data_IF_325702233656
#
_entry.id   IF_325702233656
#
_cell.length_a   1.000
_cell.length_b   1.000
_cell.length_c   1.000
_cell.angle_alpha   90.00
_cell.angle_beta   90.00
_cell.angle_gamma   90.00
#
_symmetry.space_group_name_H-M   'P 1'
#
loop_
_entity.id
_entity.type
_entity.pdbx_description
1 polymer ?
#
# COMPACT_ATOMS: atom_id res chain seq x y z
N UNK A 1 33.38 15.07 3.71
CA UNK A 1 32.41 16.05 2.76
C UNK A 1 30.85 15.58 2.91
N UNK A 2 30.21 16.73 3.62
CA UNK A 2 28.77 16.71 3.74
C UNK A 2 28.11 16.68 3.26
N UNK A 3 27.46 15.82 2.05
CA UNK A 3 26.18 16.27 1.19
C UNK A 3 25.09 17.06 1.53
N UNK A 4 24.01 17.99 1.17
CA UNK A 4 23.01 18.79 1.56
C UNK A 4 22.12 18.03 1.17
N UNK A 5 21.22 18.48 2.68
CA UNK A 5 19.88 18.19 3.12
C UNK A 5 18.65 19.01 2.05
N UNK A 6 19.31 19.25 1.12
CA UNK A 6 18.76 20.04 0.41
C UNK A 6 17.49 19.50 -0.56
N UNK A 7 18.65 18.42 -1.39
CA UNK A 7 17.27 18.02 -2.50
C UNK A 7 16.64 17.57 -2.20
N UNK A 8 16.25 16.53 -0.95
CA UNK A 8 14.88 16.02 -0.61
C UNK A 8 13.83 16.49 -0.69
N UNK A 9 13.98 17.54 0.46
CA UNK A 9 13.08 19.05 0.08
C UNK A 9 12.44 19.57 -1.01
N UNK A 10 13.03 19.73 -1.65
CA UNK A 10 12.98 20.66 -3.40
C UNK A 10 12.14 19.57 -4.15
N UNK A 11 12.26 17.90 -4.02
CA UNK A 11 11.76 16.77 -4.87
C UNK A 11 10.40 16.92 -3.89
N UNK A 12 10.21 17.23 -3.00
CA UNK A 12 8.71 17.00 -2.10
C UNK A 12 8.04 17.99 -2.07
N UNK A 13 8.51 19.41 -3.17
CA UNK A 13 8.07 20.92 -3.06
C UNK A 13 6.90 20.74 -4.77
N UNK A 14 7.54 19.73 -5.48
CA UNK A 14 7.58 19.50 -6.84
C UNK A 14 6.13 18.79 -7.61
N UNK A 15 5.92 17.52 -5.84
CA UNK A 15 4.78 16.74 -6.15
C UNK A 15 3.61 17.84 -5.87
N UNK A 16 3.29 18.32 -4.91
CA UNK A 16 2.48 19.19 -4.38
C UNK A 16 1.40 20.53 -5.23
N UNK A 17 0.94 20.07 -6.23
CA UNK A 17 0.77 20.73 -7.40
C UNK A 17 -0.13 21.99 -6.26
N UNK A 18 0.12 23.07 -7.19
CA UNK A 18 -0.09 24.36 -6.72
C UNK A 18 -0.99 24.71 -5.90
N UNK A 19 -0.65 25.31 -4.66
CA UNK A 19 -1.30 25.97 -3.92
C UNK A 19 -0.22 27.22 -3.41
N UNK A 20 0.00 28.47 -4.31
CA UNK A 20 0.05 29.32 -3.42
C UNK A 20 0.49 29.56 -2.50
N UNK A 21 0.94 30.26 -1.53
CA UNK A 21 1.15 30.54 0.20
C UNK A 21 1.42 31.93 0.23
N UNK A 22 0.60 32.42 0.74
CA UNK A 22 0.68 33.96 0.75
C UNK A 22 1.39 34.50 1.56
N UNK A 23 2.18 34.87 1.77
CA UNK A 23 3.00 35.15 2.79
C UNK A 23 2.82 36.56 4.10
N UNK A 24 2.21 36.13 4.96
CA UNK A 24 2.31 36.94 5.90
C UNK A 24 3.72 37.57 6.97
N UNK A 25 3.78 39.16 6.91
CA UNK A 25 5.09 39.28 7.57
C UNK A 25 4.84 39.80 9.00
N UNK A 26 5.78 39.01 10.16
CA UNK A 26 5.67 39.10 11.53
C UNK A 26 5.24 40.77 11.91
N UNK A 27 5.22 41.41 12.84
CA UNK A 27 4.93 42.31 13.78
C UNK A 27 5.69 41.87 15.48
N UNK A 28 7.14 42.14 15.53
CA UNK A 28 7.42 42.01 17.07
C UNK A 28 6.84 43.18 17.78
N UNK A 29 6.84 43.36 18.95
CA UNK A 29 6.80 44.10 20.03
C UNK A 29 5.81 43.73 21.37
N UNK A 30 6.76 43.28 22.45
CA UNK A 30 6.57 44.24 23.62
C UNK A 30 5.99 43.73 24.67
N UNK A 31 7.02 43.62 26.01
CA UNK A 31 6.81 42.97 27.00
C UNK A 31 5.69 43.67 28.63
N UNK A 32 5.35 42.51 29.40
CA UNK A 32 5.48 43.06 30.79
C UNK A 32 3.97 42.86 31.45
N UNK A 33 4.07 41.81 32.49
CA UNK A 33 3.41 41.98 33.65
C UNK A 33 2.70 41.78 34.35
N UNK A 34 2.43 40.14 35.08
CA UNK A 34 1.55 39.98 36.28
C UNK A 34 0.15 39.76 36.51
N UNK A 35 -0.10 38.79 37.04
CA UNK A 35 -0.96 38.38 38.15
C UNK A 35 -2.29 37.62 38.34
N UNK A 36 -2.15 36.55 38.62
CA UNK A 36 -3.57 35.79 39.28
C UNK A 36 -4.45 35.19 38.88
N UNK A 37 -5.29 34.28 38.98
CA UNK A 37 -6.20 33.97 38.62
C UNK A 37 -6.67 32.19 38.24
N UNK A 38 -7.47 31.12 38.70
CA UNK A 38 -7.26 30.05 38.34
C UNK A 38 -7.83 29.98 36.78
N UNK A 39 -6.92 29.02 36.08
CA UNK A 39 -7.15 28.67 35.37
C UNK A 39 -7.90 27.60 34.61
N UNK A 40 -8.47 27.59 34.60
CA UNK A 40 -9.78 26.85 33.82
C UNK A 40 -8.96 26.50 32.71
N UNK A 41 -8.61 25.22 32.18
CA UNK A 41 -7.86 24.96 31.40
C UNK A 41 -8.83 24.69 30.14
N UNK A 42 -8.78 25.92 29.26
CA UNK A 42 -9.60 25.67 28.21
C UNK A 42 -8.92 24.69 27.04
N UNK A 43 -9.09 23.08 27.40
CA UNK A 43 -8.74 22.26 26.40
C UNK A 43 -9.63 22.38 25.19
N UNK A 44 -8.39 23.24 24.60
CA UNK A 44 -8.38 23.31 22.59
C UNK A 44 -9.12 21.81 22.22
N UNK A 45 -10.62 21.80 22.48
CA UNK A 45 -11.51 20.78 21.36
C UNK A 45 -10.33 20.77 20.06
N UNK A 46 -9.58 19.70 19.74
CA UNK A 46 -8.95 19.95 18.66
C UNK A 46 -9.94 20.13 17.28
N UNK A 47 -10.40 21.12 16.76
CA UNK A 47 -11.15 21.28 15.94
C UNK A 47 -11.53 20.08 14.58
N UNK A 48 -11.70 18.99 14.65
CA UNK A 48 -11.61 17.81 13.70
C UNK A 48 -11.52 18.50 12.39
N UNK A 49 -10.74 18.40 11.38
CA UNK A 49 -10.30 19.10 10.14
C UNK A 49 -11.34 18.60 8.98
N UNK A 50 -12.18 19.21 8.35
CA UNK A 50 -13.14 18.05 7.56
C UNK A 50 -12.54 18.33 6.07
N UNK A 51 -12.26 16.44 6.07
CA UNK A 51 -11.47 16.47 4.94
C UNK A 51 -12.37 16.89 3.60
N UNK A 52 -11.80 17.48 2.26
CA UNK A 52 -12.36 17.58 0.93
C UNK A 52 -12.70 16.34 0.37
N UNK A 53 -13.78 16.30 -0.11
CA UNK A 53 -14.10 15.52 -1.13
C UNK A 53 -13.77 15.76 -2.02
N UNK A 54 -12.73 14.10 -2.69
CA UNK A 54 -12.10 14.46 -4.28
C UNK A 54 -13.46 13.40 -5.13
N UNK A 55 -14.74 14.03 -5.62
CA UNK A 55 -15.55 13.75 -6.14
C UNK A 55 -14.83 13.29 -7.42
N UNK A 56 -13.56 13.79 -8.17
CA UNK A 56 -13.56 12.97 -9.43
C UNK A 56 -12.84 10.73 -8.93
N UNK A 57 -12.51 10.87 -7.76
CA UNK A 57 -12.38 9.96 -7.42
C UNK A 57 -13.36 8.53 -7.13
N UNK A 58 -14.22 9.86 -6.22
CA UNK A 58 -15.69 8.85 -5.98
C UNK A 58 -16.31 8.44 -7.45
N UNK A 59 -16.77 9.68 -8.13
CA UNK A 59 -17.09 8.87 -9.57
C UNK A 59 -16.67 7.72 -10.60
N UNK A 60 -14.99 7.98 -10.47
CA UNK A 60 -13.86 6.86 -11.19
C UNK A 60 -14.20 5.47 -10.43
N UNK A 61 -14.26 5.45 -9.18
CA UNK A 61 -14.52 3.97 -8.62
C UNK A 61 -15.86 3.79 -8.13
N UNK A 62 -17.10 4.66 -8.46
CA UNK A 62 -18.28 4.21 -8.72
C UNK A 62 -18.44 3.49 -10.18
N UNK A 63 -18.02 4.30 -11.24
CA UNK A 63 -17.94 3.66 -12.37
C UNK A 63 -17.25 2.16 -13.07
N UNK A 64 -15.95 2.09 -12.01
CA UNK A 64 -14.96 0.93 -11.93
C UNK A 64 -15.86 -0.35 -11.65
N UNK A 65 -16.72 -0.20 -10.23
CA UNK A 65 -17.62 -1.13 -9.61
C UNK A 65 -18.49 -1.50 -10.16
N UNK A 66 -19.44 -0.42 -11.38
CA UNK A 66 -20.57 -1.09 -11.85
C UNK A 66 -19.84 -1.53 -13.09
N UNK A 67 -18.84 -1.13 -13.65
CA UNK A 67 -18.16 -2.01 -14.69
C UNK A 67 -17.70 -3.74 -14.19
N UNK A 68 -17.36 -3.61 -12.97
CA UNK A 68 -17.15 -4.80 -12.80
C UNK A 68 -18.03 -5.61 -12.31
N UNK A 69 -19.05 -5.27 -11.56
CA UNK A 69 -20.46 -6.04 -11.56
C UNK A 69 -20.75 -6.54 -12.80
N UNK A 70 -20.69 -5.53 -13.67
CA UNK A 70 -21.52 -5.80 -15.40
C UNK A 70 -20.95 -7.13 -16.15
N UNK A 71 -18.93 -7.04 -15.57
CA UNK A 71 -18.14 -8.36 -16.14
C UNK A 71 -18.63 -9.47 -15.47
N UNK A 72 -19.08 -9.30 -14.12
CA UNK A 72 -19.11 -10.88 -13.90
C UNK A 72 -20.53 -11.50 -14.91
N UNK A 73 -21.53 -10.93 -15.60
CA UNK A 73 -22.37 -11.53 -16.60
C UNK A 73 -21.66 -12.00 -18.01
N UNK A 74 -20.39 -11.42 -17.89
CA UNK A 74 -19.70 -11.92 -19.28
C UNK A 74 -19.13 -13.43 -18.97
N UNK A 75 -18.70 -13.41 -17.49
CA UNK A 75 -18.33 -14.63 -17.23
C UNK A 75 -18.78 -15.82 -18.16
N UNK A 76 -19.66 -16.32 -18.34
CA UNK A 76 -20.11 -17.44 -18.57
C UNK A 76 -19.83 -17.35 -20.56
N UNK A 77 -19.88 -16.20 -21.16
CA UNK A 77 -19.19 -16.09 -22.13
C UNK A 77 -18.09 -15.93 -23.04
N UNK A 78 -17.55 -15.98 -21.97
CA UNK A 78 -15.54 -15.69 -22.11
C UNK A 78 -15.62 -17.28 -22.54
N UNK A 79 -14.14 -17.78 -23.08
CA UNK A 79 -13.40 -18.51 -23.28
C UNK A 79 -12.74 -18.64 -21.86
N UNK A 80 -12.44 -19.96 -21.28
CA UNK A 80 -12.00 -20.50 -20.25
C UNK A 80 -10.59 -19.64 -20.02
N UNK A 81 -9.97 -19.97 -21.20
CA UNK A 81 -7.92 -18.93 -21.51
C UNK A 81 -8.31 -17.80 -20.74
N UNK A 82 -9.19 -17.22 -21.18
CA UNK A 82 -9.06 -15.39 -20.75
C UNK A 82 -9.51 -15.41 -19.53
N UNK A 83 -10.08 -16.06 -18.92
CA UNK A 83 -10.50 -16.30 -16.95
C UNK A 83 -9.10 -17.22 -16.41
N UNK A 84 -8.94 -17.93 -17.16
CA UNK A 84 -7.11 -18.25 -16.59
C UNK A 84 -6.19 -16.86 -16.61
N UNK A 85 -6.11 -16.23 -17.96
CA UNK A 85 -5.10 -15.23 -18.28
C UNK A 85 -5.29 -13.97 -16.94
N UNK A 86 -7.22 -13.49 -16.97
CA UNK A 86 -7.58 -12.72 -16.26
C UNK A 86 -6.70 -13.34 -14.69
N UNK A 87 -7.06 -14.17 -14.27
CA UNK A 87 -5.91 -15.47 -12.98
C UNK A 87 -5.07 -14.95 -13.29
N UNK A 88 -4.19 -14.87 -14.17
CA UNK A 88 -2.46 -15.02 -13.95
C UNK A 88 -2.22 -13.28 -13.93
N UNK A 89 -3.08 -12.90 -14.47
CA UNK A 89 -2.57 -10.96 -14.39
C UNK A 89 -3.11 -10.68 -13.12
N UNK A 90 -4.12 -11.34 -12.32
CA UNK A 90 -4.19 -11.07 -11.03
C UNK A 90 -2.91 -11.74 -9.91
N UNK A 91 -2.11 -12.74 -10.31
CA UNK A 91 -1.17 -13.11 -9.36
C UNK A 91 -0.10 -12.07 -9.43
N UNK A 92 0.40 -11.62 -11.15
CA UNK A 92 1.25 -10.88 -11.68
C UNK A 92 0.81 -9.25 -10.64
N UNK A 93 -0.12 -9.21 -10.88
CA UNK A 93 -0.58 -7.42 -9.82
C UNK A 93 0.14 -7.18 -8.63
N UNK A 94 -0.84 -8.75 -8.31
CA UNK A 94 -0.47 -8.98 -6.64
C UNK A 94 0.58 -9.14 -6.07
N UNK A 95 1.84 -9.92 -7.08
CA UNK A 95 3.32 -9.82 -6.67
C UNK A 95 3.90 -8.35 -6.78
N UNK A 96 3.38 -7.45 -8.00
CA UNK A 96 3.48 -6.45 -7.79
C UNK A 96 3.83 -5.23 -7.06
N UNK A 97 2.99 -5.63 -5.75
CA UNK A 97 2.39 -5.25 -5.08
C UNK A 97 2.64 -5.68 -3.47
N UNK A 98 2.69 -6.49 -3.11
CA UNK A 98 3.02 -7.92 -2.07
C UNK A 98 4.46 -7.78 -2.00
N UNK A 99 5.09 -8.60 -3.23
CA UNK A 99 6.79 -9.04 -3.14
C UNK A 99 7.36 -7.49 -3.32
N UNK A 100 6.72 -6.49 -4.39
CA UNK A 100 7.41 -5.01 -5.04
C UNK A 100 7.42 -4.12 -3.83
N UNK A 101 6.16 -3.49 -4.09
CA UNK A 101 5.51 -2.34 -3.50
C UNK A 101 5.95 -2.32 -1.77
N UNK A 102 5.49 -3.52 -1.18
CA UNK A 102 5.38 -3.80 -0.23
C UNK A 102 6.94 -4.07 0.83
N UNK A 103 7.22 -5.51 0.35
CA UNK A 103 8.23 -6.25 0.76
C UNK A 103 9.75 -5.91 0.86
N UNK A 104 9.76 -5.09 -0.47
CA UNK A 104 11.03 -5.08 -1.31
C UNK A 104 11.11 -3.48 -1.09
N UNK A 105 10.38 -2.33 -1.64
CA UNK A 105 10.51 -0.89 -1.42
C UNK A 105 10.42 -0.54 -0.10
N UNK A 106 9.03 -0.97 0.70
CA UNK A 106 8.67 -0.53 1.84
C UNK A 106 9.26 -0.85 3.43
N UNK A 107 9.62 -2.17 2.63
CA UNK A 107 10.10 -2.59 4.34
C UNK A 107 11.77 -3.23 4.15
N UNK A 108 12.43 -3.23 2.74
CA UNK A 108 14.07 -3.91 2.42
C UNK A 108 14.09 -4.59 3.36
N UNK A 109 12.98 -5.58 3.19
CA UNK A 109 12.93 -7.12 3.98
C UNK A 109 13.98 -7.80 3.22
N UNK A 110 13.92 -7.73 1.56
CA UNK A 110 15.30 -8.67 0.94
C UNK A 110 15.41 -7.57 0.05
N UNK A 111 17.18 -8.61 -0.37
CA UNK A 111 17.16 -7.23 -1.77
C UNK A 111 17.35 -8.41 -3.06
N UNK A 112 17.09 -7.45 -4.37
CA UNK A 112 16.68 -8.26 -5.54
C UNK A 112 17.69 -7.58 -6.46
N UNK A 113 17.85 -8.87 -7.83
CA UNK A 113 18.84 -8.08 -8.61
C UNK A 113 18.27 -7.31 -9.64
N UNK A 114 18.85 -6.57 -10.80
CA UNK A 114 17.81 -5.59 -11.57
C UNK A 114 16.55 -6.57 -12.40
N UNK A 115 16.56 -6.86 -12.69
CA UNK A 115 15.45 -8.39 -13.70
C UNK A 115 14.69 -8.22 -12.66
N UNK A 116 14.85 -9.05 -11.43
CA UNK A 116 13.72 -8.88 -10.47
C UNK A 116 12.96 -7.66 -10.60
N UNK A 117 13.96 -6.77 -9.82
CA UNK A 117 13.34 -5.29 -9.82
C UNK A 117 12.31 -4.82 -10.53
N UNK A 118 12.98 -4.94 -12.11
CA UNK A 118 12.41 -4.68 -13.43
C UNK A 118 10.62 -5.20 -13.59
N UNK A 119 10.95 -6.76 -13.46
CA UNK A 119 9.59 -7.61 -13.22
C UNK A 119 8.75 -7.22 -12.10
N UNK A 120 9.08 -6.58 -11.03
CA UNK A 120 8.00 -6.28 -9.96
C UNK A 120 7.80 -4.79 -10.07
N UNK A 121 8.47 -3.95 -10.87
CA UNK A 121 7.89 -2.10 -11.33
C UNK A 121 7.31 -1.92 -12.01
N UNK A 122 7.08 -3.27 -13.22
CA UNK A 122 6.20 -3.88 -14.26
C UNK A 122 4.63 -4.44 -13.89
N UNK A 123 5.06 -5.41 -12.94
CA UNK A 123 3.35 -5.81 -12.07
C UNK A 123 3.25 -5.07 -11.26
N UNK A 124 3.71 -4.13 -10.79
CA UNK A 124 3.13 -3.02 -9.62
C UNK A 124 2.09 -1.62 -10.77
N UNK A 125 2.96 -1.49 -11.56
CA UNK A 125 2.48 -0.86 -12.92
C UNK A 125 0.93 -1.55 -13.46
N UNK A 126 0.68 -2.74 -13.22
CA UNK A 126 -0.47 -3.23 -13.66
C UNK A 126 -1.42 -3.51 -12.60
N UNK A 127 -0.80 -2.95 -11.17
CA UNK A 127 -1.73 -2.94 -9.94
C UNK A 127 -2.80 -1.52 -10.06
N UNK A 128 -1.97 -0.86 -10.74
CA UNK A 128 -2.29 0.84 -10.72
C UNK A 128 -2.99 1.17 -9.14
N UNK A 129 -1.89 1.27 -8.18
CA UNK A 129 -2.19 1.83 -6.71
C UNK A 129 -1.46 3.03 -6.55
N UNK A 130 -1.18 3.31 -7.42
CA UNK A 130 0.10 4.79 -7.13
C UNK A 130 1.41 4.08 -7.90
N UNK A 131 2.44 4.81 -7.84
CA UNK A 131 3.67 4.98 -8.34
C UNK A 131 4.65 3.96 -6.97
N UNK A 132 5.27 3.56 -7.24
CA UNK A 132 6.32 2.58 -6.29
C UNK A 132 6.65 3.50 -4.91
N UNK A 133 7.29 4.93 -5.67
CA UNK A 133 7.52 5.77 -4.30
C UNK A 133 6.53 6.27 -4.07
N UNK A 134 5.27 6.39 -4.31
CA UNK A 134 4.24 6.63 -3.17
C UNK A 134 3.20 5.91 -2.33
N UNK A 135 3.14 4.63 -2.65
CA UNK A 135 2.89 3.18 -2.45
C UNK A 135 4.17 3.34 -1.14
N UNK A 136 5.34 2.84 -0.86
CA UNK A 136 6.15 2.51 -0.13
C UNK A 136 6.31 3.79 0.42
N UNK A 137 6.22 5.35 0.21
CA UNK A 137 6.34 6.76 1.35
C UNK A 137 5.04 6.46 2.45
N UNK A 138 4.01 6.33 1.75
CA UNK A 138 2.18 6.16 2.47
C UNK A 138 2.38 4.62 3.23
N UNK A 139 3.11 3.53 3.04
CA UNK A 139 2.74 2.72 3.40
C UNK A 139 3.99 2.42 5.02
N UNK A 140 5.24 3.01 4.35
CA UNK A 140 6.12 3.45 5.98
C UNK A 140 5.27 4.36 6.82
N UNK A 141 4.69 5.50 6.35
CA UNK A 141 3.87 6.26 7.26
C UNK A 141 2.75 5.86 7.85
N UNK A 142 2.16 5.07 7.45
CA UNK A 142 0.99 4.03 8.35
C UNK A 142 2.05 3.08 9.26
N UNK A 143 2.99 2.21 8.85
CA UNK A 143 3.74 1.83 9.81
C UNK A 143 4.23 2.55 10.85
N UNK A 144 4.42 3.91 11.23
CA UNK A 144 4.67 4.40 11.94
C UNK A 144 3.79 5.14 12.88
N UNK A 145 2.77 5.41 12.16
CA UNK A 145 1.74 6.14 12.91
C UNK A 145 0.39 5.12 12.67
N UNK A 146 0.55 4.19 12.50
CA UNK A 146 -1.02 3.07 12.69
C UNK A 146 -2.04 3.53 13.40
N UNK A 147 -3.29 3.61 12.85
CA UNK A 147 -4.30 4.46 13.98
C UNK A 147 -4.71 6.02 14.09
N UNK A 148 -3.62 6.28 13.98
CA UNK A 148 -3.62 7.72 14.30
C UNK A 148 -4.26 8.72 12.73
N UNK A 149 -4.09 9.68 13.15
CA UNK A 149 -4.44 11.00 11.56
C UNK A 149 -3.71 10.86 10.67
N UNK A 150 -2.27 10.71 11.26
CA UNK A 150 -1.37 10.66 10.25
C UNK A 150 -1.24 9.15 9.78
N UNK A 151 -2.18 8.50 10.11
CA UNK A 151 -2.40 7.08 9.31
C UNK A 151 -3.09 7.13 7.93
N UNK A 152 -2.69 7.09 6.68
CA UNK A 152 -3.25 7.21 5.29
C UNK A 152 -4.75 6.66 5.69
N UNK A 153 -4.79 5.44 5.62
CA UNK A 153 -6.43 5.15 5.59
C UNK A 153 -6.48 4.42 7.20
N UNK A 154 -6.54 4.94 8.24
CA UNK A 154 -6.62 4.71 9.58
C UNK A 154 -8.49 3.72 9.99
N UNK A 155 -7.69 3.22 10.44
CA UNK A 155 -8.85 2.22 10.87
C UNK A 155 -9.38 2.42 12.17
N UNK A 156 -9.48 3.54 12.94
CA UNK A 156 -9.91 3.88 13.51
C UNK A 156 -11.39 5.05 13.45
N UNK A 157 -11.03 5.20 11.86
CA UNK A 157 -12.67 5.85 11.07
C UNK A 157 -13.39 4.85 10.70
N UNK A 158 -13.50 3.51 10.85
CA UNK A 158 -14.00 2.75 10.77
C UNK A 158 -13.73 1.89 9.14
N UNK A 159 -14.55 0.95 9.54
CA UNK A 159 -14.76 -0.18 7.97
C UNK A 159 -14.64 0.74 6.57
N UNK A 160 -15.52 1.33 6.49
CA UNK A 160 -15.39 1.80 4.95
C UNK A 160 -14.37 2.93 4.76
N UNK A 161 -13.89 3.50 5.76
CA UNK A 161 -12.84 5.12 5.69
C UNK A 161 -11.36 3.51 5.37
N UNK A 162 -10.61 3.24 5.99
CA UNK A 162 -9.81 2.21 5.99
C UNK A 162 -9.86 1.26 4.45
N UNK A 163 -10.91 0.91 4.46
CA UNK A 163 -11.32 -0.02 3.01
C UNK A 163 -10.96 1.04 1.79
N UNK A 164 -11.90 1.91 1.14
CA UNK A 164 -12.14 2.63 0.30
C UNK A 164 -12.00 3.98 0.40
N UNK A 165 -12.50 4.42 2.13
CA UNK A 165 -13.22 5.87 1.86
C UNK A 165 -12.08 6.73 1.85
N UNK A 166 -10.63 6.29 2.19
CA UNK A 166 -10.01 7.84 2.17
C UNK A 166 -9.14 8.08 0.94
N UNK A 167 -9.68 6.98 -0.19
CA UNK A 167 -9.22 7.43 -1.43
C UNK A 167 -10.25 8.84 -2.30
N UNK A 168 -11.36 8.61 -1.38
CA UNK A 168 -12.47 9.77 -1.61
C UNK A 168 -12.35 10.96 -0.37
N UNK A 169 -11.51 11.20 0.05
CA UNK A 169 -10.62 12.63 0.55
C UNK A 169 -9.54 12.97 0.63
N UNK A 170 -9.10 14.16 0.68
CA UNK A 170 -7.64 14.49 0.42
C UNK A 170 -7.53 14.29 1.60
N UNK A 171 -6.08 13.75 1.45
CA UNK A 171 -4.87 13.44 2.93
C UNK A 171 -5.04 14.40 4.05
N UNK A 172 -4.94 13.43 4.77
CA UNK A 172 -4.86 14.65 6.43
C UNK A 172 -3.80 15.16 6.71
N UNK A 173 -3.71 16.69 7.00
CA UNK A 173 -2.66 17.57 6.84
C UNK A 173 -0.85 16.45 7.75
N UNK A 174 -1.32 15.68 8.64
CA UNK A 174 -0.55 14.87 9.06
C UNK A 174 -0.25 14.12 8.37
N UNK A 175 -0.77 13.52 7.78
CA UNK A 175 -0.11 12.21 6.73
C UNK A 175 0.89 12.67 6.11
N UNK A 176 0.82 14.46 5.28
CA UNK A 176 1.89 14.79 4.82
C UNK A 176 3.10 15.36 5.39
N UNK A 177 2.53 16.23 6.89
CA UNK A 177 3.64 16.59 7.63
C UNK A 177 4.36 15.91 8.22
N UNK A 178 4.02 14.38 8.70
CA UNK A 178 4.88 13.41 9.31
C UNK A 178 5.64 12.11 8.10
N UNK A 179 4.99 12.19 6.79
CA UNK A 179 5.69 11.39 6.13
C UNK A 179 6.68 12.65 4.94
N UNK A 180 6.82 13.93 5.57
CA UNK A 180 7.83 14.56 5.16
C UNK A 180 9.36 14.10 5.63
N UNK A 181 9.16 13.70 7.31
CA UNK A 181 9.99 13.60 8.00
C UNK A 181 10.59 12.13 8.38
N UNK A 182 10.36 11.43 7.24
CA UNK A 182 10.60 10.36 6.72
C UNK A 182 11.75 9.86 5.96
N UNK A 183 12.87 9.46 6.26
CA UNK A 183 13.90 9.42 5.29
C UNK A 183 13.24 8.02 4.05
N UNK A 184 13.43 8.77 2.84
CA UNK A 184 13.07 8.30 1.01
C UNK A 184 14.50 8.45 0.26
N UNK A 185 15.31 8.02 0.88
CA UNK A 185 16.85 8.21 -0.31
C UNK A 185 17.04 7.01 -0.79
N UNK A 186 16.62 5.93 -0.12
CA UNK A 186 16.79 4.62 -0.65
C UNK A 186 15.85 4.64 -2.03
N UNK A 187 14.82 5.26 -1.84
CA UNK A 187 13.77 4.99 -3.05
C UNK A 187 14.33 5.89 -4.26
N UNK A 188 14.83 7.73 -3.63
CA UNK A 188 14.73 8.42 -4.66
C UNK A 188 16.59 7.53 -5.59
N UNK A 189 16.99 7.15 -4.92
CA UNK A 189 18.14 6.52 -5.69
C UNK A 189 18.03 5.09 -5.99
N UNK A 190 17.17 4.72 -5.95
CA UNK A 190 16.68 3.02 -7.00
C UNK A 190 16.62 3.64 -8.18
N UNK A 191 16.94 3.35 -9.56
CA UNK A 191 16.90 4.00 -10.73
C UNK A 191 15.37 3.05 -11.40
N UNK A 192 15.17 1.82 -10.85
CA UNK A 192 13.58 1.29 -10.99
C UNK A 192 12.61 2.10 -10.57
N UNK A 193 12.85 2.68 -9.77
CA UNK A 193 11.63 3.72 -9.16
C UNK A 193 11.18 4.89 -9.69
N UNK A 194 12.54 5.12 -9.81
CA UNK A 194 12.57 6.38 -10.50
C UNK A 194 11.70 6.63 -12.08
N UNK A 195 12.77 5.33 -12.64
CA UNK A 195 12.38 5.14 -13.83
C UNK A 195 10.36 4.67 -14.22
N UNK A 196 9.97 4.15 -13.35
CA UNK A 196 8.84 4.02 -12.77
C UNK A 196 7.65 5.08 -12.56
N UNK A 197 8.18 6.06 -11.76
CA UNK A 197 7.50 7.09 -11.55
C UNK A 197 7.59 8.19 -12.26
N UNK A 198 8.67 8.26 -13.15
CA UNK A 198 8.52 9.06 -14.56
C UNK A 198 7.48 8.70 -15.66
N UNK A 199 7.37 7.47 -15.65
CA UNK A 199 6.71 6.75 -16.88
C UNK A 199 5.42 6.16 -16.20
N UNK A 200 5.13 6.68 -14.89
CA UNK A 200 3.61 6.25 -14.23
C UNK A 200 2.14 5.62 -14.94
N UNK A 201 2.10 6.73 -15.77
CA UNK A 201 1.19 6.66 -16.88
C UNK A 201 1.09 5.62 -17.76
N UNK A 202 2.24 6.15 -18.81
CA UNK A 202 2.24 5.09 -19.74
C UNK A 202 2.37 3.49 -19.20
N UNK A 203 3.25 3.55 -18.75
CA UNK A 203 3.34 2.19 -17.68
C UNK A 203 1.60 1.38 -16.75
N UNK A 204 1.45 2.21 -16.58
CA UNK A 204 -0.51 2.07 -16.03
C UNK A 204 -0.84 1.38 -17.05
N UNK A 205 -1.15 2.50 -18.17
CA UNK A 205 -2.21 2.35 -19.58
C UNK A 205 -2.11 0.71 -20.32
N UNK A 206 -0.23 0.34 -20.19
CA UNK A 206 0.07 -0.80 -21.37
C UNK A 206 -0.25 -1.56 -20.34
N UNK A 207 0.55 -1.93 -19.28
CA UNK A 207 0.12 -2.82 -18.01
C UNK A 207 -1.17 -3.12 -17.95
N UNK A 208 -1.59 -2.15 -17.06
CA UNK A 208 -3.37 -2.68 -16.39
C UNK A 208 -4.38 -2.48 -17.60
N UNK A 209 -4.38 -2.59 -18.69
CA UNK A 209 -5.49 -2.21 -19.42
C UNK A 209 -5.27 -2.49 -21.03
N UNK A 210 -3.89 -2.16 -21.53
CA UNK A 210 -3.76 -2.80 -23.20
C UNK A 210 -3.12 -3.94 -23.22
N UNK A 211 -2.11 -4.50 -22.45
CA UNK A 211 -1.65 -6.12 -22.77
C UNK A 211 -2.32 -6.73 -22.15
N UNK A 212 -3.53 -6.71 -20.52
CA UNK A 212 -4.08 -7.83 -20.11
C UNK A 212 -5.28 -7.64 -21.62
N UNK A 213 -6.09 -7.06 -22.03
CA UNK A 213 -6.94 -6.77 -23.31
C UNK A 213 -6.35 -7.15 -24.46
N UNK A 214 -5.66 -7.02 -24.63
CA UNK A 214 -4.73 -7.47 -26.46
C UNK A 214 -4.23 -8.81 -26.49
N UNK A 215 -4.04 -9.73 -25.24
CA UNK A 215 -3.41 -11.09 -25.36
C UNK A 215 -4.16 -12.32 -25.69
N UNK A 216 -5.63 -11.80 -24.84
CA UNK A 216 -6.62 -12.66 -25.27
C UNK A 216 -6.90 -12.69 -26.59
N UNK A 217 -7.29 -11.32 -27.07
CA UNK A 217 -8.21 -10.94 -28.15
C UNK A 217 -6.71 -11.44 -29.45
N UNK A 218 -6.26 -11.72 -29.33
CA UNK A 218 -4.57 -12.10 -29.82
C UNK A 218 -4.44 -13.60 -30.53
N UNK A 219 -4.38 -14.04 -29.30
CA UNK A 219 -3.85 -15.47 -28.91
C UNK A 219 -5.03 -16.43 -29.24
N UNK A 220 -6.22 -16.35 -28.88
CA UNK A 220 -7.03 -17.29 -28.61
C UNK A 220 -9.17 -16.55 -29.32
N UNK A 221 -8.70 -15.55 -29.82
CA UNK A 221 -9.67 -15.03 -30.13
C UNK A 221 -10.84 -14.23 -29.53
N UNK A 222 -10.56 -14.15 -28.47
CA UNK A 222 -11.65 -13.46 -27.16
C UNK A 222 -11.89 -12.21 -27.77
N UNK A 223 -12.94 -11.68 -27.50
CA UNK A 223 -13.87 -10.12 -28.26
C UNK A 223 -13.10 -9.81 -27.20
N UNK A 224 -12.80 -8.69 -28.13
CA UNK A 224 -11.98 -7.47 -27.15
C UNK A 224 -13.09 -6.84 -25.91
N UNK A 225 -14.63 -6.61 -26.22
CA UNK A 225 -15.27 -6.45 -25.32
C UNK A 225 -15.05 -7.28 -23.95
N UNK A 226 -14.99 -9.13 -24.19
CA UNK A 226 -14.54 -9.94 -22.80
C UNK A 226 -13.43 -9.71 -22.26
N UNK A 227 -12.12 -9.40 -23.28
CA UNK A 227 -10.66 -8.85 -22.81
C UNK A 227 -10.83 -7.63 -22.17
N UNK A 228 -11.40 -6.69 -22.50
CA UNK A 228 -11.32 -5.34 -21.72
C UNK A 228 -11.99 -5.91 -20.53
N UNK A 229 -13.34 -6.55 -19.88
CA UNK A 229 -13.83 -5.85 -19.27
C UNK A 229 -13.37 -7.51 -17.93
N UNK A 230 -13.15 -8.12 -18.65
CA UNK A 230 -12.81 -9.59 -17.64
C UNK A 230 -11.18 -9.23 -16.86
N UNK A 231 -10.49 -9.24 -17.97
CA UNK A 231 -8.67 -9.24 -17.70
C UNK A 231 -8.09 -7.70 -17.59
N UNK A 232 -8.87 -6.47 -17.57
CA UNK A 232 -8.78 -5.26 -17.24
C UNK A 232 -9.61 -4.89 -15.85
N UNK A 233 -10.90 -4.63 -16.28
CA UNK A 233 -11.85 -4.29 -15.25
C UNK A 233 -12.09 -5.08 -14.17
N UNK A 234 -12.31 -6.01 -14.62
CA UNK A 234 -13.24 -6.58 -13.26
C UNK A 234 -11.46 -7.45 -12.36
N UNK A 235 -10.78 -7.88 -13.26
CA UNK A 235 -9.62 -8.82 -12.90
C UNK A 235 -8.59 -7.09 -11.59
N UNK A 236 -8.96 -6.16 -12.16
CA UNK A 236 -8.28 -4.42 -11.71
C UNK A 236 -9.39 -4.49 -10.33
N UNK A 237 -9.96 -4.38 -10.24
CA UNK A 237 -11.15 -4.30 -9.60
C UNK A 237 -11.20 -5.02 -8.33
N UNK A 238 -10.68 -6.78 -8.36
CA UNK A 238 -11.15 -7.68 -7.77
C UNK A 238 -9.44 -7.10 -6.66
N UNK A 239 -8.73 -7.12 -7.94
CA UNK A 239 -7.28 -6.81 -7.19
C UNK A 239 -7.11 -5.59 -6.13
N UNK A 240 -7.64 -4.28 -6.13
CA UNK A 240 -7.89 -3.08 -5.61
C UNK A 240 -8.63 -3.34 -4.23
N UNK A 241 -9.82 -3.91 -3.92
CA UNK A 241 -10.56 -4.75 -3.22
C UNK A 241 -10.12 -5.66 -2.00
N UNK A 242 -9.62 -6.53 -2.65
CA UNK A 242 -8.36 -7.56 -1.96
C UNK A 242 -7.00 -6.59 -0.90
N UNK A 243 -6.44 -5.98 -1.69
CA UNK A 243 -5.38 -4.99 -1.55
C UNK A 243 -6.10 -4.03 -0.13
N UNK A 244 -7.01 -3.76 -0.49
CA UNK A 244 -8.23 -2.79 0.67
C UNK A 244 -8.34 -3.33 1.84
N UNK A 245 -8.37 -4.84 1.66
CA UNK A 245 -9.07 -5.76 2.45
C UNK A 245 -8.13 -5.81 3.83
N UNK A 246 -6.75 -5.49 3.56
CA UNK A 246 -5.34 -5.96 4.09
C UNK A 246 -5.85 -4.50 4.98
N UNK A 247 -6.02 -3.37 4.62
CA UNK A 247 -6.32 -2.20 5.52
C UNK A 247 -7.11 -1.90 6.48
N UNK A 248 -8.68 -2.91 5.94
CA UNK A 248 -9.93 -2.71 6.88
C UNK A 248 -9.91 -3.83 7.42
N UNK A 249 -9.90 -4.83 6.94
CA UNK A 249 -10.54 -6.23 7.42
C UNK A 249 -8.85 -6.76 8.33
N UNK A 250 -7.72 -6.88 7.99
CA UNK A 250 -7.27 -7.36 8.84
C UNK A 250 -6.43 -5.73 9.72
N UNK A 251 -7.08 -5.30 10.05
CA UNK A 251 -7.00 -4.31 10.78
C UNK A 251 -8.36 -4.41 12.06
N UNK A 252 -8.99 -5.14 11.57
CA UNK A 252 -10.53 -4.94 12.94
C UNK A 252 -10.93 -6.59 13.10
N UNK A 253 -10.39 -7.51 12.07
CA UNK A 253 -11.18 -8.83 12.44
C UNK A 253 -9.96 -10.23 12.08
N UNK A 254 -9.83 -10.53 13.54
CA UNK A 254 -9.09 -11.61 13.66
C UNK A 254 -8.21 -11.73 14.93
N UNK A 255 -7.36 -12.68 15.16
CA UNK A 255 -6.50 -12.94 16.18
C UNK A 255 -5.24 -12.23 16.11
N UNK A 256 -4.73 -11.96 17.50
CA UNK A 256 -3.55 -11.14 17.90
C UNK A 256 -2.27 -11.90 18.37
N UNK A 257 -1.65 -12.65 17.75
CA UNK A 257 -1.01 -13.91 18.48
C UNK A 257 0.24 -13.25 18.97
N UNK A 258 1.17 -11.88 18.34
CA UNK A 258 1.98 -11.57 18.33
C UNK A 258 2.52 -10.15 19.37
N UNK A 259 1.52 -9.16 19.12
CA UNK A 259 0.85 -8.43 20.31
C UNK A 259 -0.85 -7.53 20.01
N UNK A 260 -1.31 -8.10 21.61
CA UNK A 260 -2.58 -7.45 21.37
C UNK A 260 -2.68 -6.14 21.92
N UNK A 261 -1.35 -5.17 21.47
CA UNK A 261 -1.75 -3.96 22.21
C UNK A 261 -1.81 -3.23 20.78
N UNK A 262 -1.70 -3.83 19.67
CA UNK A 262 -2.04 -2.79 18.57
C UNK A 262 -3.12 -3.76 17.47
N UNK A 263 -3.62 -3.07 16.68
CA UNK A 263 -4.89 -3.06 16.10
C UNK A 263 -5.14 -4.49 14.96
N UNK A 264 -3.95 -4.58 13.86
CA UNK A 264 -3.50 -5.57 12.97
C UNK A 264 -3.64 -6.51 13.87
N UNK A 265 -4.12 -7.49 12.78
CA UNK A 265 -4.99 -8.76 13.22
C UNK A 265 -4.22 -9.88 11.90
N UNK A 266 -4.53 -10.82 12.47
CA UNK A 266 -3.96 -12.21 11.52
C UNK A 266 -5.60 -12.87 11.15
N UNK A 267 -5.88 -12.93 10.04
CA UNK A 267 -6.92 -12.76 9.27
C UNK A 267 -6.61 -14.00 7.95
N UNK A 268 -7.38 -15.01 7.93
CA UNK A 268 -6.93 -15.88 7.14
C UNK A 268 -7.77 -15.86 5.77
N UNK A 269 -8.93 -15.27 5.93
CA UNK A 269 -9.17 -15.13 4.62
C UNK A 269 -8.62 -14.00 3.98
N UNK A 270 -8.00 -12.78 4.84
CA UNK A 270 -7.23 -11.87 4.03
C UNK A 270 -6.19 -12.55 3.18
N UNK A 271 -5.06 -13.40 4.51
CA UNK A 271 -4.25 -14.05 3.45
C UNK A 271 -4.50 -14.91 2.84
N UNK A 272 -5.32 -15.55 2.33
CA UNK A 272 -5.62 -16.29 0.87
C UNK A 272 -5.82 -15.57 0.20
N UNK A 273 -6.91 -14.04 0.02
CA UNK A 273 -7.27 -13.07 -1.53
C UNK A 273 -5.87 -12.46 -1.49
N UNK A 274 -5.09 -11.86 -0.75
CA UNK A 274 -3.84 -11.10 -0.76
C UNK A 274 -2.88 -12.00 -0.63
N UNK A 275 -2.81 -12.99 -1.00
CA UNK A 275 -1.76 -14.03 -1.52
C UNK A 275 -0.65 -13.73 -0.06
N UNK A 276 -0.89 -13.85 0.98
CA UNK A 276 -0.29 -13.96 2.16
C UNK A 276 0.14 -12.77 3.17
N UNK A 277 -0.56 -11.39 3.18
CA UNK A 277 -0.73 -10.50 3.40
C UNK A 277 -1.54 -10.58 4.90
N UNK A 278 -2.45 -11.37 5.20
CA UNK A 278 -3.30 -11.61 6.14
C UNK A 278 -2.72 -11.85 7.09
N UNK A 279 -0.97 -12.27 7.16
CA UNK A 279 -0.21 -12.29 8.50
C UNK A 279 0.04 -11.08 9.24
N UNK A 280 -1.19 -10.30 9.77
CA UNK A 280 -0.98 -8.74 9.50
C UNK A 280 -0.37 -8.28 11.18
N UNK A 281 -0.94 -8.93 11.89
CA UNK A 281 -0.27 -8.79 13.40
C UNK A 281 1.37 -9.41 13.55
N UNK A 282 1.54 -10.56 12.72
CA UNK A 282 3.26 -10.41 12.75
C UNK A 282 3.80 -9.41 11.87
N UNK A 283 3.14 -9.16 10.55
CA UNK A 283 3.92 -8.27 9.79
C UNK A 283 4.23 -6.51 10.60
N UNK A 284 2.93 -6.46 11.16
CA UNK A 284 3.21 -4.97 12.35
C UNK A 284 4.09 -4.87 13.59
N UNK A 285 4.23 -6.48 14.13
CA UNK A 285 5.13 -6.63 14.97
C UNK A 285 6.42 -7.11 14.37
N UNK A 286 6.83 -7.69 13.50
CA UNK A 286 8.41 -8.04 12.57
C UNK A 286 8.04 -7.11 10.68
N UNK A 287 8.04 -6.22 10.66
CA UNK A 287 7.76 -5.62 9.65
C UNK A 287 8.91 -5.68 8.63
N UNK A 288 10.25 -5.95 9.19
CA UNK A 288 11.58 -6.22 8.21
C UNK A 288 11.61 -8.14 7.85
N UNK A 289 10.73 -8.92 8.40
CA UNK A 289 10.99 -9.89 8.11
C UNK A 289 10.38 -10.26 6.66
N UNK A 290 11.31 -10.78 5.42
CA UNK A 290 10.59 -10.80 4.58
C UNK A 290 9.52 -12.16 4.23
N UNK A 291 8.91 -12.99 5.38
CA UNK A 291 8.00 -13.76 4.70
C UNK A 291 7.01 -13.03 5.37
N UNK A 292 6.99 -11.72 6.25
CA UNK A 292 5.55 -11.18 6.69
C UNK A 292 4.29 -12.37 7.51
N UNK A 293 4.90 -13.58 7.76
CA UNK A 293 4.76 -14.16 8.83
C UNK A 293 5.40 -15.55 9.44
N UNK A 294 5.35 -16.14 10.46
CA UNK A 294 6.19 -17.62 10.35
C UNK A 294 6.20 -18.13 9.45
N UNK A 295 7.47 -19.31 9.01
CA UNK A 295 7.57 -19.94 8.04
C UNK A 295 6.98 -21.35 8.45
N UNK A 296 6.40 -21.80 7.33
CA UNK A 296 5.63 -23.09 7.55
C UNK A 296 4.95 -23.50 6.85
N UNK A 297 4.17 -24.31 6.91
CA UNK A 297 2.70 -24.75 5.99
C UNK A 297 1.66 -23.75 5.32
N UNK A 298 2.08 -22.81 6.01
CA UNK A 298 0.98 -21.38 5.86
C UNK A 298 0.93 -21.35 4.36
N UNK A 299 -0.56 -20.69 4.26
CA UNK A 299 -0.50 -20.33 2.58
C UNK A 299 0.47 -18.68 2.43
N UNK A 300 1.27 -18.80 1.77
CA UNK A 300 1.96 -17.33 1.69
C UNK A 300 2.44 -17.44 0.27
N UNK A 301 1.70 -17.46 -0.49
CA UNK A 301 2.44 -17.42 -2.12
C UNK A 301 3.72 -16.09 -2.09
N UNK A 302 3.39 -15.13 -1.46
CA UNK A 302 4.20 -14.00 -2.01
C UNK A 302 5.71 -14.80 -1.27
N UNK A 303 5.62 -15.04 0.07
CA UNK A 303 7.12 -15.89 0.31
C UNK A 303 7.38 -17.07 -0.59
N UNK A 304 7.03 -17.82 -0.84
CA UNK A 304 6.98 -19.21 -1.96
C UNK A 304 7.71 -18.57 -3.46
N UNK A 305 7.22 -17.20 -3.84
CA UNK A 305 7.84 -16.52 -4.86
C UNK A 305 8.99 -15.83 -4.45
N UNK A 306 9.31 -15.27 -3.74
CA UNK A 306 10.58 -14.78 -2.94
C UNK A 306 11.65 -15.95 -2.91
N UNK A 307 11.10 -16.81 -2.29
CA UNK A 307 12.40 -18.09 -2.06
C UNK A 307 12.37 -18.88 -3.17
N UNK A 308 11.60 -18.76 -4.43
CA UNK A 308 11.72 -19.14 -5.88
C UNK A 308 13.03 -18.34 -6.57
N UNK A 309 12.91 -17.24 -6.29
CA UNK A 309 13.61 -16.00 -6.51
C UNK A 309 14.66 -15.92 -6.21
N UNK A 310 14.93 -16.27 -4.71
CA UNK A 310 16.39 -16.86 -4.47
C UNK A 310 17.18 -17.65 -4.86
N UNK A 311 16.17 -18.98 -4.82
CA UNK A 311 16.98 -20.09 -5.56
C UNK A 311 17.25 -20.27 -7.15
N UNK A 312 16.61 -19.09 -7.51
CA UNK A 312 16.78 -18.58 -9.16
C UNK A 312 18.47 -17.90 -8.99
N UNK A 313 18.93 -17.24 -7.68
CA UNK A 313 19.93 -16.16 -7.52
C UNK A 313 19.70 -14.83 -8.31
N UNK A 314 18.40 -14.48 -8.15
CA UNK A 314 18.00 -13.01 -8.22
C UNK A 314 17.46 -12.45 -7.37
N UNK A 315 17.35 -13.24 -5.93
CA UNK A 315 17.32 -12.74 -4.45
C UNK A 315 18.45 -12.87 -4.11
N UNK A 316 19.22 -11.67 -3.40
CA UNK A 316 20.29 -12.31 -2.67
C UNK A 316 20.55 -12.13 -1.03
N UNK A 317 19.54 -11.37 -0.42
CA UNK A 317 19.09 -11.72 1.58
C UNK A 317 17.74 -11.73 1.55
N UNK A 318 17.78 -12.12 2.35
CA UNK A 318 16.28 -12.62 2.84
C UNK A 318 16.62 -11.99 4.60
N UNK A 319 15.93 -10.98 4.91
CA UNK A 319 15.64 -10.53 6.35
C UNK A 319 15.01 -11.38 6.89
N UNK A 320 14.93 -12.03 8.42
CA UNK A 320 13.89 -13.15 9.21
C UNK A 320 14.73 -13.04 10.44
N UNK A 321 13.04 -12.98 11.01
CA UNK A 321 13.16 -13.00 12.41
C UNK A 321 13.96 -14.33 12.90
N UNK A 322 14.60 -14.55 14.09
CA UNK A 322 14.87 -15.64 14.83
C UNK A 322 13.74 -16.73 15.57
N UNK A 323 13.06 -17.47 15.62
CA UNK A 323 11.97 -18.12 16.05
C UNK A 323 12.09 -17.81 17.99
N UNK A 324 13.17 -18.09 18.41
CA UNK A 324 13.36 -17.79 19.59
C UNK A 324 13.36 -16.09 19.99
N UNK A 325 12.64 -15.12 18.99
CA UNK A 325 12.54 -14.02 19.43
C UNK A 325 10.81 -13.94 19.24
N UNK A 326 10.25 -14.61 18.26
CA UNK A 326 8.84 -14.95 18.05
C UNK A 326 8.50 -15.28 19.52
N UNK A 327 8.82 -16.27 19.43
CA UNK A 327 8.07 -16.95 20.91
C UNK A 327 8.40 -16.05 21.82
N UNK A 328 8.97 -15.51 21.99
CA UNK A 328 9.58 -14.59 23.41
C UNK A 328 8.11 -13.42 23.06
N UNK A 329 8.15 -13.05 21.95
CA UNK A 329 6.99 -12.03 21.83
C UNK A 329 5.85 -12.30 21.99
N UNK A 330 5.51 -13.48 21.44
CA UNK A 330 4.57 -14.71 22.25
C UNK A 330 3.88 -14.13 23.34
N UNK A 331 5.05 -14.90 23.86
CA UNK A 331 4.65 -15.05 25.52
C UNK A 331 4.08 -13.46 26.68
N UNK A 332 5.28 -12.78 25.77
CA UNK A 332 4.97 -11.15 26.65
C UNK A 332 3.68 -10.25 26.21
N UNK A 333 3.81 -10.36 25.20
CA UNK A 333 2.52 -9.41 24.55
C UNK A 333 1.04 -10.16 23.88
N UNK A 334 1.25 -11.41 23.34
CA UNK A 334 0.08 -12.24 22.12
C UNK A 334 -1.01 -11.94 23.42
N UNK A 335 -1.80 -12.67 22.61
CA UNK A 335 -3.64 -12.83 23.08
C UNK A 335 -3.90 -14.10 23.45
N UNK A 336 -3.00 -15.28 23.38
CA UNK A 336 -2.48 -16.42 23.94
C UNK A 336 -3.35 -17.47 22.51
N UNK A 337 -3.69 -16.48 21.41
CA UNK A 337 -4.13 -17.34 20.07
C UNK A 337 -3.08 -18.15 19.48
N UNK A 338 -3.44 -18.54 18.26
CA UNK A 338 -1.91 -19.70 18.01
C UNK A 338 -2.12 -18.60 16.47
#
# INVERSE_FOLDING_TARGET
MSKPAGAAAAAFRAMDGGTKMSSCEGREAGSADEAGGGXISNGKVAQRQRQEIVWRNVVLMALLHVGAVYSLGLIPKAHLFTLVWAYLCFVVTALGVTAGAHRLWSHRSYKAKLPLRIFLALANSMAFQNDIFEWARDHRVHHKYSETDADPHNAQRGFFFAHIGWLFVRKHRDVIEKGRKLDFSDLLDDPVVRFQRKHYKTSVVLMCFVIPTLVPWYFWEESLWNSYFLASILRYTISLNVAWLVNSAAHMYGNRPYDKNINPRQNTLVSVGAIGEGFHNYHHTFPFDYAASELGLKFNPTTWFIDFMFWLGLVTERKQVPKEIIEARKERTGDGSS
#
